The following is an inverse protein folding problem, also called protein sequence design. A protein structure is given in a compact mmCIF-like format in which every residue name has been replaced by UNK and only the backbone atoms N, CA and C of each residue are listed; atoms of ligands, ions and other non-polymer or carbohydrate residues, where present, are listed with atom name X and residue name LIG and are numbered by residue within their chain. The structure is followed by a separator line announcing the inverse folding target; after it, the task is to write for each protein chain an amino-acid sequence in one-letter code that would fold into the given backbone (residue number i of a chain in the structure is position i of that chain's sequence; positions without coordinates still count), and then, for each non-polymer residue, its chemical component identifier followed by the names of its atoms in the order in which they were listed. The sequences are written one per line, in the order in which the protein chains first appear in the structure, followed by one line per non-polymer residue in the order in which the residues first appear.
data_IF_429485557804
#
_entry.id   IF_429485557804
#
_cell.length_a   1.000
_cell.length_b   1.000
_cell.length_c   1.000
_cell.angle_alpha   90.00
_cell.angle_beta   90.00
_cell.angle_gamma   90.00
#
_symmetry.space_group_name_H-M   'P 1'
#
loop_
_entity.id
_entity.type
_entity.pdbx_description
1 polymer ?
#
# COMPACT_ATOMS: atom_id res chain seq x y z
N UNK A 1 -14.21 23.90 -0.75
CA UNK A 1 -14.11 22.31 -0.81
C UNK A 1 -12.94 21.85 -0.02
N UNK A 2 -12.74 20.36 0.62
CA UNK A 2 -11.41 20.01 1.22
C UNK A 2 -10.37 20.56 0.25
N UNK A 3 -9.34 20.42 0.49
CA UNK A 3 -7.78 20.06 0.22
C UNK A 3 -7.60 19.37 -0.76
N UNK A 4 -8.05 17.78 -0.24
CA UNK A 4 -7.81 16.63 -0.99
C UNK A 4 -8.80 16.38 -1.94
N UNK A 5 -9.98 16.94 -2.05
CA UNK A 5 -11.03 17.35 -3.22
C UNK A 5 -10.26 17.84 -4.14
N UNK A 6 -9.76 19.40 -3.46
CA UNK A 6 -9.21 20.06 -4.68
C UNK A 6 -8.51 19.28 -5.52
N UNK A 7 -7.50 18.90 -4.62
CA UNK A 7 -6.21 17.88 -5.55
C UNK A 7 -6.40 16.89 -6.31
N UNK A 8 -7.79 16.14 -6.37
CA UNK A 8 -8.39 15.30 -6.47
C UNK A 8 -8.85 15.43 -7.96
N UNK A 9 -9.37 16.77 -8.28
CA UNK A 9 -10.38 17.31 -9.23
C UNK A 9 -8.81 18.02 -10.13
N UNK A 10 -7.57 18.37 -9.58
CA UNK A 10 -7.15 18.94 -10.08
C UNK A 10 -6.49 17.71 -11.09
N UNK A 11 -5.95 17.06 -10.43
CA UNK A 11 -5.62 15.15 -11.28
C UNK A 11 -5.58 13.85 -10.44
N UNK A 12 -5.91 13.04 -10.93
CA UNK A 12 -5.66 11.49 -10.41
C UNK A 12 -4.53 11.49 -9.80
N UNK A 13 -4.71 10.71 -7.98
CA UNK A 13 -3.76 10.63 -7.89
C UNK A 13 -2.87 9.77 -7.96
N UNK A 14 -3.14 8.76 -9.23
CA UNK A 14 -2.09 7.26 -9.82
C UNK A 14 -1.52 8.01 -10.39
N UNK A 15 -2.09 9.34 -11.30
CA UNK A 15 -1.17 9.87 -12.24
C UNK A 15 0.44 10.67 -11.81
N UNK A 16 0.97 10.68 -10.70
CA UNK A 16 1.93 10.93 -9.95
C UNK A 16 3.13 10.06 -10.39
N UNK A 17 2.69 8.70 -10.98
CA UNK A 17 3.95 7.55 -10.91
C UNK A 17 4.81 8.25 -11.97
N UNK A 18 4.28 9.11 -13.23
CA UNK A 18 4.90 9.39 -14.48
C UNK A 18 6.08 10.09 -14.38
N UNK A 19 5.83 10.98 -12.78
CA UNK A 19 6.85 11.91 -12.75
C UNK A 19 7.88 11.15 -11.19
N UNK A 20 7.64 9.88 -10.70
CA UNK A 20 8.71 9.66 -9.98
C UNK A 20 10.30 9.28 -10.27
N UNK A 21 10.10 8.95 -11.76
CA UNK A 21 11.70 9.08 -12.12
C UNK A 21 12.26 10.56 -11.56
N UNK A 22 11.46 11.40 -12.31
CA UNK A 22 11.83 13.19 -12.01
C UNK A 22 12.67 13.58 -10.34
N UNK A 23 11.33 13.13 -9.57
CA UNK A 23 11.43 13.22 -8.30
C UNK A 23 12.65 12.32 -7.74
N UNK A 24 13.08 11.23 -8.13
CA UNK A 24 14.29 10.61 -7.91
C UNK A 24 15.57 11.09 -8.49
N UNK A 25 15.53 12.37 -9.32
CA UNK A 25 16.62 12.88 -9.73
C UNK A 25 16.58 14.18 -9.18
N UNK A 26 15.93 14.75 -8.87
CA UNK A 26 15.68 16.33 -8.50
C UNK A 26 15.52 16.15 -6.86
N UNK A 27 15.57 15.16 -6.25
CA UNK A 27 15.20 15.43 -4.85
C UNK A 27 14.11 15.39 -3.92
N UNK A 28 13.60 15.39 -3.22
CA UNK A 28 12.73 15.60 -2.23
C UNK A 28 11.88 16.84 -1.93
N UNK A 29 12.54 17.54 -1.99
CA UNK A 29 12.55 19.11 -1.99
C UNK A 29 11.62 19.91 -3.12
N UNK A 30 12.14 19.01 -4.47
CA UNK A 30 11.71 19.61 -5.94
C UNK A 30 10.23 18.73 -6.01
N UNK A 31 9.70 18.28 -4.87
CA UNK A 31 7.99 17.26 -5.00
C UNK A 31 6.91 18.73 -4.38
N UNK A 32 6.59 19.20 -5.45
CA UNK A 32 5.19 19.94 -4.88
C UNK A 32 3.93 19.43 -3.99
N UNK A 33 3.73 20.23 -3.28
CA UNK A 33 2.66 19.96 -2.19
C UNK A 33 1.78 18.76 -2.52
N UNK A 34 0.96 19.12 -3.50
CA UNK A 34 -0.12 18.87 -4.05
C UNK A 34 0.55 17.23 -4.49
N UNK A 35 1.56 16.98 -5.38
CA UNK A 35 1.98 15.70 -5.25
C UNK A 35 2.68 14.84 -4.05
N UNK A 36 3.12 15.30 -3.20
CA UNK A 36 3.15 15.04 -1.66
C UNK A 36 2.37 14.16 -1.13
N UNK A 37 0.86 14.82 -1.95
CA UNK A 37 -0.68 14.01 -1.20
C UNK A 37 -0.38 12.77 -2.10
N UNK A 38 -0.44 13.33 -3.29
CA UNK A 38 -0.33 12.05 -4.44
C UNK A 38 0.43 10.83 -4.24
N UNK A 39 1.30 10.96 -4.00
CA UNK A 39 2.58 10.05 -3.41
C UNK A 39 1.76 8.33 -2.63
N UNK A 40 0.68 9.48 -1.71
CA UNK A 40 -0.03 8.24 -0.74
C UNK A 40 -0.78 7.32 -1.98
N UNK A 41 -1.03 7.78 -2.85
CA UNK A 41 -1.79 6.70 -3.06
C UNK A 41 -0.80 4.96 -3.87
N UNK A 42 0.21 5.63 -4.04
CA UNK A 42 1.07 4.75 -4.30
C UNK A 42 2.07 4.32 -2.26
N UNK A 43 1.19 4.58 -1.67
CA UNK A 43 1.68 4.21 -0.47
C UNK A 43 3.07 4.77 0.26
N UNK A 44 3.45 6.15 -0.26
CA UNK A 44 4.39 6.86 0.02
C UNK A 44 4.17 7.76 1.12
N UNK A 45 4.44 8.08 2.18
CA UNK A 45 4.16 8.65 2.94
C UNK A 45 5.64 9.65 3.83
N UNK A 46 5.70 11.29 3.43
CA UNK A 46 6.74 11.44 3.93
C UNK A 46 6.70 11.63 5.36
N UNK A 47 7.84 11.73 5.61
CA UNK A 47 7.39 11.98 7.27
C UNK A 47 7.91 12.76 7.91
N UNK A 48 7.22 14.20 8.55
CA UNK A 48 7.76 14.75 9.49
C UNK A 48 8.82 14.79 10.38
N UNK A 49 8.91 13.76 10.94
CA UNK A 49 10.09 13.42 12.05
C UNK A 49 11.45 13.51 11.58
N UNK A 50 11.48 13.13 10.01
CA UNK A 50 12.66 12.47 9.35
C UNK A 50 12.53 13.11 7.80
N UNK A 51 12.32 14.69 7.74
CA UNK A 51 12.41 15.18 6.90
C UNK A 51 13.25 14.36 5.62
N UNK A 52 12.46 14.24 4.08
CA UNK A 52 13.49 13.74 3.14
C UNK A 52 13.35 12.34 3.20
N UNK A 53 12.62 11.66 4.32
CA UNK A 53 12.72 10.11 3.96
C UNK A 53 11.60 9.91 4.33
N UNK A 54 10.71 8.55 3.63
CA UNK A 54 9.31 8.20 2.97
C UNK A 54 9.00 6.95 4.00
N UNK A 55 7.85 6.79 4.36
CA UNK A 55 7.37 5.19 4.72
C UNK A 55 6.80 4.50 3.47
N UNK A 56 7.16 3.67 2.91
CA UNK A 56 6.28 3.11 1.88
C UNK A 56 5.51 1.61 2.72
N UNK A 57 4.29 1.60 1.94
CA UNK A 57 3.75 0.55 2.49
C UNK A 57 2.90 -0.29 1.53
N UNK A 58 3.34 -1.66 1.88
CA UNK A 58 3.09 -2.84 0.95
C UNK A 58 1.90 -3.12 0.91
N UNK A 59 0.88 -3.30 -0.20
CA UNK A 59 -0.06 -3.95 -0.36
C UNK A 59 -0.03 -5.82 -0.36
N UNK A 60 -1.11 -6.17 0.91
CA UNK A 60 -1.16 -7.61 1.06
C UNK A 60 -2.04 -8.23 1.74
N UNK A 61 -3.09 -8.34 0.14
CA UNK A 61 -4.51 -8.95 0.45
C UNK A 61 -4.25 -10.39 1.33
N UNK A 62 -5.26 -9.53 2.26
CA UNK A 62 -5.02 -11.19 2.97
C UNK A 62 -4.62 -11.02 3.84
N UNK A 63 -3.44 -10.62 4.16
CA UNK A 63 -1.96 -10.61 4.49
C UNK A 63 -1.04 -12.00 4.34
N UNK A 64 -1.66 -12.62 3.24
CA UNK A 64 -0.99 -13.74 2.36
C UNK A 64 0.44 -12.90 1.80
N UNK A 65 1.33 -13.72 2.03
CA UNK A 65 2.59 -13.88 1.56
C UNK A 65 3.59 -14.98 1.55
N UNK A 66 4.44 -14.75 0.80
CA UNK A 66 5.58 -16.15 0.27
C UNK A 66 6.98 -15.69 1.12
N UNK A 67 7.72 -16.90 1.60
CA UNK A 67 8.65 -16.82 1.50
C UNK A 67 9.91 -15.67 1.01
N UNK A 68 9.37 -16.05 -0.58
CA UNK A 68 10.26 -15.20 -1.66
C UNK A 68 9.76 -13.65 -1.27
N UNK A 69 8.82 -13.16 -1.26
CA UNK A 69 8.17 -11.59 -1.08
C UNK A 69 9.01 -11.46 0.17
N UNK A 70 8.91 -11.95 1.36
CA UNK A 70 9.57 -11.56 2.72
C UNK A 70 10.93 -11.79 2.90
N UNK A 71 11.46 -12.03 1.65
CA UNK A 71 12.86 -12.01 1.45
C UNK A 71 13.01 -10.62 0.86
N UNK A 72 12.31 -10.85 -0.50
CA UNK A 72 12.54 -8.85 -1.69
C UNK A 72 12.27 -8.04 -0.40
N UNK A 73 10.97 -7.96 0.48
CA UNK A 73 10.75 -6.86 1.18
C UNK A 73 11.76 -6.65 2.37
N UNK A 74 12.50 -8.06 2.89
CA UNK A 74 14.22 -7.74 3.69
C UNK A 74 14.92 -6.91 2.81
N UNK A 75 15.25 -7.41 2.10
CA UNK A 75 16.35 -6.81 1.16
C UNK A 75 16.08 -5.76 1.00
N UNK A 76 14.74 -5.00 0.53
CA UNK A 76 14.48 -3.83 0.18
C UNK A 76 14.64 -3.12 1.73
N UNK A 77 13.95 -3.50 2.16
CA UNK A 77 14.47 -2.56 4.02
C UNK A 77 16.22 -2.76 4.37
N UNK A 78 17.04 -3.48 3.87
CA UNK A 78 18.45 -3.55 3.91
C UNK A 78 18.92 -2.98 3.48
N UNK A 79 18.54 -2.39 1.83
CA UNK A 79 19.40 -2.24 1.12
C UNK A 79 18.92 -0.52 1.02
N UNK A 80 17.89 0.07 1.24
CA UNK A 80 17.10 0.87 0.60
C UNK A 80 16.70 1.89 2.33
N UNK A 81 16.30 1.05 2.88
CA UNK A 81 15.78 1.44 4.15
C UNK A 81 16.56 1.43 5.79
N UNK A 82 16.04 1.04 6.94
CA UNK A 82 16.46 1.26 8.27
C UNK A 82 16.63 -0.11 8.12
N UNK A 83 16.99 -1.02 7.71
CA UNK A 83 16.67 -2.83 7.91
C UNK A 83 15.59 -3.29 8.52
N UNK A 84 14.35 -2.51 8.89
CA UNK A 84 13.60 -3.07 9.49
C UNK A 84 11.91 -3.17 9.09
N UNK A 85 11.37 -4.03 8.89
CA UNK A 85 9.76 -3.72 8.41
C UNK A 85 9.04 -3.90 9.36
N UNK A 86 7.81 -3.16 9.28
CA UNK A 86 6.56 -3.37 10.58
C UNK A 86 5.82 -3.89 9.78
N UNK A 87 5.11 -4.84 10.68
CA UNK A 87 3.61 -5.49 10.12
C UNK A 87 2.84 -4.76 10.55
N UNK A 88 1.66 -4.54 10.30
CA UNK A 88 -0.04 -3.95 10.44
C UNK A 88 -0.83 -4.31 10.71
N UNK A 89 -1.68 -4.09 11.83
CA UNK A 89 -3.19 -4.27 12.20
C UNK A 89 -4.20 -4.63 10.95
N UNK A 90 -3.62 -4.33 9.54
CA UNK A 90 -4.44 -4.37 8.74
C UNK A 90 -3.61 -5.20 7.50
N UNK A 91 -2.90 -6.20 8.27
CA UNK A 91 -2.11 -7.03 7.11
C UNK A 91 -1.16 -6.75 5.91
N UNK A 92 -0.36 -5.74 6.21
CA UNK A 92 0.56 -4.59 5.45
C UNK A 92 1.61 -4.88 6.13
N UNK A 93 2.89 -4.51 4.99
CA UNK A 93 3.72 -3.99 5.62
C UNK A 93 4.29 -2.79 5.48
N UNK A 94 5.49 -2.30 6.05
CA UNK A 94 5.87 -0.84 6.14
C UNK A 94 7.55 -1.21 5.76
N UNK A 95 8.15 -0.31 5.22
CA UNK A 95 9.43 -0.23 5.10
C UNK A 95 9.54 1.25 5.54
N UNK A 96 10.53 1.54 5.88
CA UNK A 96 10.66 3.01 6.44
C UNK A 96 12.18 3.64 5.78
N UNK A 97 12.34 5.03 5.99
CA UNK A 97 13.49 5.57 5.87
C UNK A 97 14.34 4.84 4.36
N UNK A 98 13.21 5.11 3.27
CA UNK A 98 13.05 5.45 1.76
C UNK A 98 13.58 6.93 1.73
N UNK A 99 14.52 7.02 0.82
CA UNK A 99 14.97 8.20 0.19
C UNK A 99 14.06 8.15 -1.38
N UNK A 100 13.61 8.76 -1.72
CA UNK A 100 12.81 9.55 -3.44
C UNK A 100 13.88 8.77 -4.33
N UNK A 101 14.91 8.62 -4.34
CA UNK A 101 16.22 8.54 -4.73
C UNK A 101 15.91 7.19 -5.23
N UNK A 102 15.59 6.30 -4.30
CA UNK A 102 15.15 4.39 -4.05
C UNK A 102 14.16 4.29 -4.63
N UNK A 103 13.32 5.14 -4.87
CA UNK A 103 11.58 4.60 -4.36
C UNK A 103 11.50 4.06 -6.16
N UNK A 104 12.17 3.99 -7.27
CA UNK A 104 11.81 3.78 -8.69
C UNK A 104 12.46 2.06 -8.63
N UNK A 105 13.73 2.12 -8.56
CA UNK A 105 14.22 0.50 -7.89
C UNK A 105 13.31 -0.17 -7.01
N UNK A 106 13.38 0.64 -5.68
CA UNK A 106 12.18 0.08 -4.97
C UNK A 106 10.57 -0.99 -5.94
N UNK A 107 9.73 -0.25 -6.45
CA UNK A 107 9.01 -0.11 -6.92
C UNK A 107 8.84 -1.20 -8.21
N UNK A 108 10.08 -1.39 -9.07
CA UNK A 108 10.66 -2.65 -9.70
C UNK A 108 11.02 -3.71 -9.17
N UNK A 109 11.38 -3.90 -7.66
CA UNK A 109 12.03 -5.03 -7.22
C UNK A 109 10.32 -5.67 -6.77
N UNK A 110 9.37 -4.80 -6.09
CA UNK A 110 7.95 -4.87 -5.66
C UNK A 110 7.55 -5.81 -6.99
N UNK A 111 7.05 -5.19 -7.84
CA UNK A 111 6.50 -5.34 -9.43
C UNK A 111 7.01 -6.78 -9.58
N UNK A 112 8.58 -7.05 -9.95
CA UNK A 112 9.13 -8.23 -9.90
C UNK A 112 8.74 -9.59 -9.13
N UNK A 113 8.82 -9.43 -7.76
CA UNK A 113 8.15 -10.14 -7.05
C UNK A 113 6.76 -10.39 -6.85
N UNK A 114 6.13 -9.54 -7.73
CA UNK A 114 4.65 -9.50 -7.21
C UNK A 114 3.79 -8.89 -7.08
N UNK A 115 4.08 -8.16 -6.00
CA UNK A 115 3.89 -7.34 -4.95
C UNK A 115 3.55 -5.37 -5.63
N UNK A 116 2.79 -4.85 -5.15
CA UNK A 116 2.02 -3.49 -5.24
C UNK A 116 2.02 -2.74 -4.02
N UNK A 117 2.47 -1.44 -3.84
CA UNK A 117 2.10 -0.13 -2.73
C UNK A 117 0.88 0.25 -3.56
N UNK A 118 0.62 -0.33 -4.52
CA UNK A 118 -0.68 1.04 -4.79
C UNK A 118 -1.64 0.86 -4.44
N UNK A 119 -2.73 1.63 -4.07
CA UNK A 119 -3.74 1.87 -3.31
C UNK A 119 -3.63 2.00 -2.14
N UNK A 120 -2.66 1.89 -1.04
CA UNK A 120 -2.62 1.99 0.45
C UNK A 120 -3.08 2.78 1.10
N UNK A 121 -2.74 4.03 0.78
CA UNK A 121 -2.96 5.58 1.19
C UNK A 121 -4.77 6.23 0.44
N UNK A 122 -4.54 7.17 1.53
CA UNK A 122 -5.70 8.28 0.21
C UNK A 122 -7.11 7.86 0.49
N UNK A 123 -8.30 8.14 -0.52
CA UNK A 123 -9.30 7.71 -0.74
C UNK A 123 -9.53 6.69 -2.03
N UNK A 124 -9.01 5.61 -1.56
CA UNK A 124 -9.01 4.58 -2.37
C UNK A 124 -9.53 3.34 -1.38
N UNK A 125 -9.93 1.85 -2.23
CA UNK A 125 -10.47 0.82 -1.26
C UNK A 125 -8.88 0.45 -0.98
N UNK A 126 -8.37 0.23 0.17
CA UNK A 126 -7.05 -0.15 1.19
C UNK A 126 -6.90 -1.91 0.78
N UNK A 127 -5.92 -2.28 1.45
CA UNK A 127 -6.01 -3.61 1.90
C UNK A 127 -7.63 -4.60 2.14
N UNK A 128 -6.95 -5.49 1.40
CA UNK A 128 -8.48 -6.12 1.94
C UNK A 128 -7.87 -7.23 3.05
N UNK A 129 -8.53 -7.01 3.92
CA UNK A 129 -7.92 -8.23 4.91
C UNK A 129 -9.01 -9.41 5.48
N UNK A 130 -8.84 -10.12 6.09
CA UNK A 130 -9.25 -11.73 6.35
C UNK A 130 -8.83 -12.25 7.60
N UNK A 131 -9.12 -13.22 8.46
CA UNK A 131 -8.59 -13.48 9.11
C UNK A 131 -7.26 -14.40 9.37
N UNK A 132 -6.73 -14.07 10.15
CA UNK A 132 -5.43 -14.57 10.20
C UNK A 132 -4.83 -16.01 10.39
N UNK A 133 -6.04 -16.25 10.69
CA UNK A 133 -5.95 -18.17 10.32
C UNK A 133 -6.94 -18.24 9.35
N UNK A 134 -7.33 -17.75 8.27
CA UNK A 134 -8.15 -17.99 7.40
C UNK A 134 -7.59 -19.76 6.49
N UNK A 135 -8.33 -20.87 6.23
CA UNK A 135 -7.89 -22.26 5.64
C UNK A 135 -7.50 -22.76 6.82
N UNK A 136 -6.91 -21.92 8.43
CA UNK A 136 -6.07 -23.30 9.23
C UNK A 136 -7.16 -23.34 10.39
N UNK A 137 -8.44 -22.49 10.57
CA UNK A 137 -9.52 -22.44 11.54
C UNK A 137 -10.15 -24.06 11.29
N UNK A 138 -10.48 -24.86 12.19
CA UNK A 138 -11.25 -25.94 12.29
C UNK A 138 -12.97 -25.96 12.57
N UNK A 139 -13.28 -24.12 12.87
CA UNK A 139 -14.89 -24.00 12.96
C UNK A 139 -14.91 -22.80 11.70
N UNK A 140 -14.59 -22.75 10.98
CA UNK A 140 -14.25 -22.04 9.76
C UNK A 140 -15.52 -22.58 8.62
N UNK A 141 -16.73 -21.28 8.53
CA UNK A 141 -17.55 -21.71 7.42
C UNK A 141 -16.94 -21.73 6.53
N UNK A 142 -16.24 -20.95 5.93
CA UNK A 142 -15.70 -20.48 4.24
C UNK A 142 -14.12 -20.10 4.80
N UNK A 143 -13.19 -20.76 3.97
CA UNK A 143 -12.11 -19.74 3.30
C UNK A 143 -12.02 -18.88 2.68
N UNK A 144 -12.21 -17.69 3.33
CA UNK A 144 -12.47 -16.09 2.30
C UNK A 144 -10.97 -15.70 1.56
N UNK A 145 -10.45 -16.75 1.48
CA UNK A 145 -8.71 -16.28 0.91
C UNK A 145 -9.14 -16.03 -0.62
N UNK A 146 -9.97 -16.52 -1.06
CA UNK A 146 -10.59 -16.53 -2.72
C UNK A 146 -11.20 -15.43 -2.84
N UNK A 147 -11.80 -14.92 -2.30
CA UNK A 147 -13.13 -13.70 -2.04
C UNK A 147 -11.87 -12.79 -2.28
N UNK A 148 -11.26 -12.65 -1.16
CA UNK A 148 -9.91 -11.41 -1.01
C UNK A 148 -9.32 -11.21 -2.43
N UNK A 149 -9.00 -12.51 -3.21
CA UNK A 149 -8.35 -12.57 -3.91
C UNK A 149 -8.92 -11.84 -5.25
N UNK A 150 -10.18 -11.97 -5.40
CA UNK A 150 -11.48 -11.42 -6.34
C UNK A 150 -11.30 -10.10 -6.13
N UNK A 151 -11.81 -9.80 -5.03
CA UNK A 151 -11.90 -8.76 -4.58
C UNK A 151 -10.99 -7.71 -5.03
N UNK A 152 -9.43 -7.74 -4.53
CA UNK A 152 -8.60 -7.17 -5.26
C UNK A 152 -8.13 -7.21 -6.65
N UNK A 153 -8.16 -7.88 -7.14
CA UNK A 153 -8.04 -7.92 -8.88
C UNK A 153 -9.24 -7.15 -8.75
N UNK A 154 -10.01 -6.92 -8.68
CA UNK A 154 -11.05 -6.05 -9.22
C UNK A 154 -11.13 -4.85 -9.64
N UNK A 155 -10.70 -4.34 -7.85
CA UNK A 155 -10.45 -2.41 -6.95
C UNK A 155 -8.72 -2.52 -7.19
N UNK A 156 -7.73 -3.37 -7.86
CA UNK A 156 -6.34 -2.78 -7.56
C UNK A 156 -6.56 -1.97 -9.42
N UNK A 157 -5.42 -0.45 -9.12
CA UNK A 157 -5.61 0.10 -10.31
C UNK A 157 -7.12 0.04 -11.13
N UNK A 158 -7.86 -0.46 -11.42
CA UNK A 158 -9.45 0.51 -11.54
C UNK A 158 -9.95 1.87 -10.96
N UNK A 159 -9.64 2.54 -11.73
CA UNK A 159 -10.26 4.38 -11.26
C UNK A 159 -11.56 4.53 -11.04
N UNK A 160 -12.35 3.92 -10.97
CA UNK A 160 -13.84 3.84 -10.15
C UNK A 160 -13.56 3.45 -8.56
N UNK A 161 -12.50 2.86 -8.15
CA UNK A 161 -11.76 2.59 -6.66
C UNK A 161 -10.75 3.66 -6.29
N UNK A 162 -10.27 4.17 -7.16
CA UNK A 162 -9.08 5.32 -6.86
C UNK A 162 -9.45 6.37 -6.46
N UNK A 163 -10.93 6.50 -6.48
CA UNK A 163 -11.21 8.67 -6.30
C UNK A 163 -12.35 8.37 -5.73
N UNK A 164 -12.39 7.52 -3.76
CA UNK A 164 -13.50 7.58 -3.68
C UNK A 164 -14.03 8.79 -2.59
N UNK A 165 -15.04 9.58 -1.87
CA UNK A 165 -15.15 10.10 -1.33
C UNK A 165 -14.19 10.25 0.05
N UNK A 166 -14.10 8.98 0.39
CA UNK A 166 -13.34 8.71 2.19
C UNK A 166 -12.45 7.54 1.31
N UNK A 167 -11.54 7.06 2.50
CA UNK A 167 -10.99 5.73 2.03
C UNK A 167 -11.87 4.45 2.42
N UNK A 168 -12.27 3.64 1.56
CA UNK A 168 -12.65 2.45 2.13
C UNK A 168 -11.80 1.06 2.54
N UNK A 169 -11.83 0.49 3.86
CA UNK A 169 -11.91 -0.71 4.55
C UNK A 169 -12.44 -1.87 3.82
N UNK A 170 -12.25 -3.08 3.68
CA UNK A 170 -13.12 -4.10 3.18
C UNK A 170 -11.92 -5.29 4.09
N UNK A 171 -12.65 -5.92 4.75
CA UNK A 171 -12.70 -7.36 6.09
C UNK A 171 -13.60 -8.35 5.29
N UNK A 172 -13.33 -9.58 5.19
CA UNK A 172 -13.90 -10.96 4.83
C UNK A 172 -13.39 -11.64 5.68
N UNK A 173 -14.69 -12.14 6.35
CA UNK A 173 -14.79 -13.39 7.57
C UNK A 173 -15.39 -14.53 7.04
N UNK A 174 -14.61 -15.84 7.13
CA UNK A 174 -15.45 -17.02 6.91
C UNK A 174 -15.84 -17.92 8.17
N UNK A 175 -15.72 -16.80 9.22
CA UNK A 175 -16.38 -17.78 10.94
C UNK A 175 -17.23 -16.87 11.27
N UNK A 176 -17.80 -17.69 12.29
CA UNK A 176 -18.91 -17.00 13.51
C UNK A 176 -18.16 -15.98 14.27
N UNK A 177 -16.97 -16.60 14.54
CA UNK A 177 -16.58 -15.70 15.79
C UNK A 177 -15.30 -14.04 15.37
N UNK A 178 -16.43 -13.69 14.28
CA UNK A 178 -15.31 -12.49 13.53
C UNK A 178 -14.81 -11.86 14.48
N UNK A 179 -13.44 -12.65 14.41
CA UNK A 179 -12.47 -11.90 14.87
C UNK A 179 -11.85 -10.52 14.53
N UNK A 180 -12.25 -10.40 13.35
CA UNK A 180 -11.91 -9.03 12.54
C UNK A 180 -12.78 -8.09 12.78
N UNK A 181 -13.42 -8.14 13.74
CA UNK A 181 -14.36 -6.72 14.45
C UNK A 181 -14.84 -6.25 13.60
N UNK A 182 -15.59 -6.37 12.21
CA UNK A 182 -16.25 -6.59 11.06
C UNK A 182 -17.57 -6.20 11.43
#
# INVERSE_FOLDING_TARGET
MNKIEAIKSEQDGLSVRDRLAHYAQAGWEAIPENDIQRLKWYGLFLRNPTPGYFMLRVRMPGGHTTAAQLRVLADIALAHGNGVIDMTTRQQVQVRHLTIAAVPTVFDKLTEAGLTSMQTGMDSVRNIMTCPVAGLNPNELLDGTDIVRAINHEVLGNGAYTNLPRKCNIAVTGCADNCLHT
#
